data_IF_126809164583
#
_entry.id   IF_126809164583
#
_cell.length_a   1.000
_cell.length_b   1.000
_cell.length_c   1.000
_cell.angle_alpha   90.00
_cell.angle_beta   90.00
_cell.angle_gamma   90.00
#
_symmetry.space_group_name_H-M   'P 1'
#
loop_
_entity.id
_entity.type
_entity.pdbx_description
1 polymer ?
#
# COMPACT_ATOMS: atom_id res chain seq x y z
N UNK A 1 2.82 -3.01 1.34
CA UNK A 1 2.23 -4.13 -0.26
C UNK A 1 3.05 -4.52 -1.27
N UNK A 2 4.47 -4.95 -0.72
CA UNK A 2 5.68 -5.06 -2.15
C UNK A 2 5.03 -6.62 -2.61
N UNK A 3 3.87 -7.31 -2.63
CA UNK A 3 3.65 -8.34 -2.95
C UNK A 3 2.95 -8.50 -4.59
N UNK A 4 2.90 -7.48 -5.39
CA UNK A 4 2.02 -7.59 -6.84
C UNK A 4 3.18 -6.50 -7.85
N UNK A 5 3.70 -5.66 -7.04
CA UNK A 5 4.69 -4.04 -7.75
C UNK A 5 5.52 -3.91 -7.26
N UNK A 6 6.64 -3.28 -7.43
CA UNK A 6 7.26 -2.37 -6.92
C UNK A 6 6.58 -0.64 -6.39
N UNK A 7 6.70 -0.88 -5.13
CA UNK A 7 5.52 0.35 -4.52
C UNK A 7 6.81 1.76 -4.26
N UNK A 8 7.20 2.36 -4.87
CA UNK A 8 8.29 3.12 -5.67
C UNK A 8 8.04 4.68 -4.47
N UNK A 9 6.98 4.64 -4.73
CA UNK A 9 5.91 5.97 -4.01
C UNK A 9 5.96 5.61 -2.67
N UNK A 10 5.94 4.25 -1.70
CA UNK A 10 6.13 4.49 -0.37
C UNK A 10 7.57 4.25 0.21
N UNK A 11 8.20 4.49 -0.49
CA UNK A 11 9.87 4.51 -0.15
C UNK A 11 10.04 5.98 0.09
N UNK A 12 9.55 6.87 -0.92
CA UNK A 12 9.72 7.95 -1.08
C UNK A 12 8.70 8.75 0.40
N UNK A 13 7.46 8.30 0.00
CA UNK A 13 6.76 9.18 1.66
C UNK A 13 7.23 8.45 2.87
N UNK A 14 7.42 7.16 2.74
CA UNK A 14 7.70 7.25 4.27
C UNK A 14 9.23 7.49 4.46
N UNK A 15 10.39 7.16 3.49
CA UNK A 15 11.60 7.64 3.97
C UNK A 15 11.87 8.83 3.97
N UNK A 16 11.33 10.28 2.73
CA UNK A 16 11.38 11.21 3.64
C UNK A 16 11.10 11.82 4.17
N UNK A 17 10.07 11.12 4.70
CA UNK A 17 9.09 11.92 6.22
C UNK A 17 9.60 11.76 7.25
N UNK A 18 9.88 10.75 7.10
CA UNK A 18 11.37 9.95 8.70
C UNK A 18 12.72 11.07 8.89
N UNK A 19 13.00 11.29 7.24
CA UNK A 19 14.41 12.89 7.05
C UNK A 19 14.06 13.62 7.83
N UNK A 20 12.93 14.17 7.01
CA UNK A 20 12.53 15.66 6.94
C UNK A 20 12.36 15.89 8.87
N UNK A 21 11.59 14.72 9.62
CA UNK A 21 11.10 14.77 11.17
C UNK A 21 12.38 14.35 12.03
N UNK A 22 13.60 14.33 11.22
CA UNK A 22 15.15 14.12 11.80
C UNK A 22 15.19 13.09 12.63
N UNK A 23 14.72 12.16 11.86
CA UNK A 23 14.85 10.51 12.66
C UNK A 23 16.35 10.11 11.99
N UNK A 24 16.96 9.97 13.06
CA UNK A 24 18.80 9.48 13.06
C UNK A 24 18.49 7.99 12.26
N UNK A 25 18.12 7.29 12.64
CA UNK A 25 18.21 5.78 11.68
C UNK A 25 17.11 5.56 11.52
N UNK A 26 16.64 5.63 9.68
CA UNK A 26 15.34 4.86 8.86
C UNK A 26 15.85 2.80 8.48
N UNK A 27 15.46 2.31 9.23
CA UNK A 27 15.20 0.86 8.33
C UNK A 27 14.02 0.75 7.41
N UNK A 28 14.62 0.19 6.31
CA UNK A 28 13.66 -0.39 5.42
C UNK A 28 13.40 -1.88 5.18
N UNK A 29 12.18 -2.10 5.00
CA UNK A 29 11.89 -3.10 4.98
C UNK A 29 10.82 -3.66 3.76
N UNK A 30 10.90 -4.70 2.49
CA UNK A 30 10.95 -4.99 1.70
C UNK A 30 10.61 -6.56 1.26
N UNK A 31 9.45 -7.18 0.95
CA UNK A 31 9.20 -8.33 0.90
C UNK A 31 10.30 -8.90 -0.27
N UNK A 32 11.19 -9.96 -0.22
CA UNK A 32 11.77 -10.24 -1.48
C UNK A 32 11.28 -10.93 -2.43
N UNK A 33 11.72 -10.48 -3.70
CA UNK A 33 11.12 -11.32 -4.83
C UNK A 33 12.30 -12.40 -5.22
N UNK A 34 11.86 -13.90 -5.62
CA UNK A 34 12.51 -14.96 -6.13
C UNK A 34 13.87 -14.80 -6.85
N UNK A 35 14.92 -14.57 -6.70
CA UNK A 35 16.24 -14.55 -7.31
C UNK A 35 16.98 -13.17 -7.55
N UNK A 36 16.53 -11.97 -7.05
CA UNK A 36 16.42 -10.57 -7.06
C UNK A 36 16.08 -10.57 -5.75
N UNK A 37 15.66 -10.13 -4.44
CA UNK A 37 15.52 -10.01 -3.45
C UNK A 37 14.99 -8.93 -3.00
N UNK A 38 14.56 -7.65 -2.71
CA UNK A 38 14.13 -6.64 -2.52
C UNK A 38 14.21 -5.79 -4.16
N UNK A 39 13.16 -5.30 -4.59
CA UNK A 39 12.64 -4.62 -6.13
C UNK A 39 14.09 -3.79 -5.83
N UNK A 40 14.80 -3.49 -7.24
CA UNK A 40 16.09 -2.88 -7.30
C UNK A 40 15.64 -1.62 -7.49
N UNK A 41 14.37 -0.77 -7.97
CA UNK A 41 13.80 0.69 -7.99
C UNK A 41 13.81 1.30 -6.43
N UNK A 42 12.83 0.05 -5.35
CA UNK A 42 12.78 0.08 -4.26
C UNK A 42 14.26 0.54 -3.51
N UNK A 43 14.94 -0.53 -3.67
CA UNK A 43 16.73 0.29 -3.22
C UNK A 43 17.14 1.04 -3.43
N UNK A 44 16.96 1.26 -4.67
CA UNK A 44 17.37 2.80 -5.41
C UNK A 44 16.58 3.61 -4.70
N UNK A 45 15.12 4.05 -4.83
CA UNK A 45 14.69 4.79 -4.44
C UNK A 45 14.89 5.02 -2.86
N UNK A 46 14.90 4.14 -1.83
CA UNK A 46 14.82 4.07 -0.47
C UNK A 46 16.15 4.79 0.21
N UNK A 47 17.48 4.38 -0.79
CA UNK A 47 18.65 5.12 -0.51
C UNK A 47 18.60 6.13 -0.83
N UNK A 48 18.12 6.96 -1.95
CA UNK A 48 17.87 8.33 -2.50
C UNK A 48 17.22 9.44 -1.54
N UNK A 49 16.27 8.69 -0.97
CA UNK A 49 15.15 9.34 0.24
C UNK A 49 16.19 9.35 1.48
N UNK A 50 16.98 8.32 1.95
CA UNK A 50 18.21 8.37 3.19
C UNK A 50 18.21 8.12 3.56
N UNK A 51 16.93 6.21 3.38
CA UNK A 51 17.85 5.43 4.38
C UNK A 51 19.02 4.85 4.55
N UNK A 52 18.98 4.51 6.05
CA UNK A 52 20.29 3.94 6.86
C UNK A 52 20.17 2.26 6.44
N UNK A 53 19.67 1.68 6.23
CA UNK A 53 19.43 0.05 6.22
C UNK A 53 18.17 -0.17 5.65
N UNK A 54 18.38 -1.10 4.57
CA UNK A 54 16.97 -1.97 3.81
C UNK A 54 17.52 -3.20 3.83
N UNK A 55 16.51 -3.60 4.44
CA UNK A 55 16.29 -4.79 5.13
C UNK A 55 15.33 -5.86 4.08
N UNK A 56 16.25 -6.83 3.32
CA UNK A 56 15.53 -8.24 2.81
C UNK A 56 14.21 -8.93 3.06
N UNK A 57 13.57 -8.12 3.98
CA UNK A 57 12.44 -8.96 4.49
C UNK A 57 10.55 -8.16 4.52
N UNK A 58 10.06 -8.95 4.72
CA UNK A 58 8.86 -8.15 4.89
C UNK A 58 7.95 -8.55 5.82
N UNK A 59 6.61 -8.50 5.28
CA UNK A 59 5.32 -9.19 6.27
C UNK A 59 5.80 -9.02 7.70
N UNK A 60 4.79 -10.10 8.73
CA UNK A 60 5.00 -10.12 9.87
C UNK A 60 6.32 -10.38 10.42
N UNK A 61 7.47 -11.08 9.95
CA UNK A 61 8.76 -11.60 10.18
C UNK A 61 9.55 -9.76 10.39
N UNK A 62 9.39 -8.80 9.27
CA UNK A 62 9.68 -7.53 9.57
C UNK A 62 9.51 -6.67 10.51
N UNK A 63 8.42 -6.96 10.69
CA UNK A 63 7.77 -6.05 11.81
C UNK A 63 8.25 -6.86 13.57
N UNK A 64 8.41 -7.86 13.21
CA UNK A 64 9.05 -8.49 14.48
C UNK A 64 10.87 -8.26 14.47
N UNK A 65 11.57 -8.34 13.41
CA UNK A 65 12.72 -8.14 13.22
C UNK A 65 13.09 -6.79 13.76
N UNK A 66 12.03 -5.83 13.17
CA UNK A 66 12.36 -4.07 13.72
C UNK A 66 12.26 -3.71 15.04
N UNK A 67 11.06 -4.66 15.40
CA UNK A 67 10.74 -4.42 17.04
C UNK A 67 11.62 -5.01 17.82
N UNK A 68 12.42 -5.85 17.72
CA UNK A 68 13.23 -6.54 18.40
C UNK A 68 14.77 -6.36 18.00
N UNK A 69 15.14 -5.34 17.32
CA UNK A 69 16.26 -4.84 16.70
C UNK A 69 17.11 -6.31 16.34
N UNK A 70 16.62 -7.11 15.26
CA UNK A 70 17.87 -8.11 14.78
C UNK A 70 18.73 -7.61 13.80
N UNK A 71 19.51 -9.17 13.16
CA UNK A 71 20.07 -8.72 12.64
C UNK A 71 21.06 -7.26 12.32
N UNK A 72 21.25 -7.23 13.68
CA UNK A 72 22.39 -6.15 13.93
C UNK A 72 22.05 -4.95 14.36
N UNK A 73 20.56 -5.02 14.00
CA UNK A 73 19.87 -3.40 14.18
C UNK A 73 19.78 -3.54 15.44
N UNK A 74 19.15 -2.07 15.86
CA UNK A 74 18.46 -0.85 17.42
C UNK A 74 17.55 -1.49 16.75
N UNK A 75 16.61 -2.08 17.96
CA UNK A 75 14.87 -2.07 18.67
C UNK A 75 14.23 -0.64 17.54
N UNK A 76 13.39 -0.88 16.99
CA UNK A 76 12.69 0.41 16.73
C UNK A 76 11.76 1.15 17.63
N UNK A 77 11.65 2.57 16.97
CA UNK A 77 10.88 3.14 18.44
C UNK A 77 9.42 2.88 17.62
N UNK A 78 9.28 3.26 16.28
CA UNK A 78 8.09 3.32 15.80
C UNK A 78 8.20 2.65 14.46
N UNK A 79 7.01 1.58 14.28
CA UNK A 79 6.76 1.37 12.92
C UNK A 79 5.85 1.59 11.88
N UNK A 80 6.24 2.18 10.77
CA UNK A 80 5.16 2.96 9.53
C UNK A 80 5.34 2.27 8.57
N UNK A 81 3.83 2.06 8.02
CA UNK A 81 3.80 1.66 6.87
C UNK A 81 2.79 0.45 7.17
N UNK A 82 1.53 0.64 5.59
CA UNK A 82 0.67 -0.09 5.51
C UNK A 82 1.21 -1.60 4.75
N UNK A 83 0.22 -2.21 5.58
CA UNK A 83 0.43 -3.97 5.08
C UNK A 83 -0.91 -4.63 4.66
N UNK A 84 -0.89 -6.01 4.31
CA UNK A 84 -2.11 -7.41 4.70
C UNK A 84 -2.40 -7.27 6.20
N UNK A 85 -3.40 -7.99 6.54
CA UNK A 85 -4.15 -8.23 8.05
C UNK A 85 -2.92 -8.59 8.66
N UNK A 86 -2.16 -9.56 8.65
CA UNK A 86 -1.10 -9.88 9.54
C UNK A 86 -0.28 -9.28 10.20
N UNK A 87 -0.08 -8.32 8.99
CA UNK A 87 1.00 -7.32 9.31
C UNK A 87 0.33 -5.92 10.14
N UNK A 88 -0.79 -5.46 9.88
CA UNK A 88 -1.78 -5.15 10.76
C UNK A 88 -1.71 -5.86 11.80
N UNK A 89 -2.11 -6.54 12.29
CA UNK A 89 -2.39 -8.02 13.23
C UNK A 89 -1.18 -7.62 14.47
N UNK A 90 0.01 -7.93 13.74
CA UNK A 90 1.63 -7.61 14.10
C UNK A 90 1.85 -6.51 14.79
N UNK A 91 1.28 -5.55 14.21
CA UNK A 91 1.74 -4.37 14.52
C UNK A 91 0.66 -4.06 15.90
N UNK A 92 -0.91 -4.22 15.99
CA UNK A 92 -1.86 -4.64 16.95
C UNK A 92 -1.13 -4.85 18.34
N UNK A 93 -0.66 -6.05 17.77
CA UNK A 93 -0.13 -6.96 19.31
C UNK A 93 1.43 -6.40 19.94
N UNK A 94 2.14 -5.61 18.85
CA UNK A 94 3.40 -4.72 19.87
C UNK A 94 3.05 -3.40 20.01
N UNK A 95 1.59 -3.02 19.84
CA UNK A 95 1.40 -1.69 20.11
C UNK A 95 1.91 -1.61 21.46
N UNK A 96 2.39 -0.41 21.91
CA UNK A 96 2.88 -0.38 23.57
C UNK A 96 4.43 -0.61 23.82
N UNK A 97 4.74 -2.08 23.21
CA UNK A 97 6.25 -2.18 22.85
C UNK A 97 7.11 -0.96 22.13
N UNK A 98 6.35 -1.03 20.74
CA UNK A 98 7.03 -0.43 19.58
C UNK A 98 5.63 1.09 19.45
N UNK A 99 5.92 2.04 19.34
CA UNK A 99 5.16 2.86 18.52
C UNK A 99 4.54 2.39 16.99
N UNK A 100 3.49 2.79 16.57
CA UNK A 100 3.10 2.23 15.27
C UNK A 100 2.46 3.58 14.69
N UNK A 101 1.97 3.58 13.34
CA UNK A 101 1.46 4.90 12.37
C UNK A 101 0.09 4.45 13.27
N UNK A 102 -0.80 3.77 12.62
CA UNK A 102 -2.35 3.07 12.40
C UNK A 102 -2.51 1.17 12.45
N UNK A 103 -3.36 0.91 12.82
CA UNK A 103 -3.65 -0.41 12.50
C UNK A 103 -4.05 -0.75 11.31
N UNK A 104 -3.73 -0.45 9.80
CA UNK A 104 -4.25 -0.41 8.55
C UNK A 104 -3.74 -1.52 8.11
N UNK A 105 -4.85 -2.35 7.64
CA UNK A 105 -4.85 -3.80 6.59
C UNK A 105 -5.32 -3.47 5.65
N UNK A 106 -6.28 -4.15 4.97
CA UNK A 106 -7.03 -3.63 3.28
C UNK A 106 -7.80 -2.55 3.83
N UNK A 107 -7.77 -1.31 2.62
CA UNK A 107 -8.32 -0.19 2.77
C UNK A 107 -9.99 0.04 1.68
N UNK A 108 -10.99 0.02 2.09
CA UNK A 108 -11.99 0.48 1.43
C UNK A 108 -12.12 1.65 0.91
N UNK A 109 -12.66 2.89 -0.09
CA UNK A 109 -13.41 3.45 -0.24
C UNK A 109 -14.83 3.82 -0.50
N UNK A 110 -15.33 4.91 -0.14
CA UNK A 110 -17.25 5.20 -1.33
C UNK A 110 -16.60 6.63 -1.54
N UNK A 111 -17.23 6.41 -2.55
CA UNK A 111 -16.86 7.82 -3.52
C UNK A 111 -18.75 8.30 -3.63
N UNK A 112 -18.85 9.22 -2.98
CA UNK A 112 -20.46 10.04 -3.15
C UNK A 112 -20.20 11.49 -3.99
N UNK A 113 -21.16 10.91 -5.23
CA UNK A 113 -21.13 11.52 -6.43
C UNK A 113 -22.45 11.90 -6.58
N UNK A 114 -22.82 13.44 -7.39
CA UNK A 114 -24.02 13.91 -7.73
C UNK A 114 -23.87 13.53 -9.36
N UNK A 115 -24.54 14.49 -10.32
CA UNK A 115 -24.57 14.56 -11.23
C UNK A 115 -23.34 15.15 -12.17
N UNK A 116 -22.94 15.87 -11.02
CA UNK A 116 -21.77 17.36 -11.86
C UNK A 116 -20.53 16.72 -11.76
N UNK A 117 -19.89 15.28 -11.63
CA UNK A 117 -19.32 15.02 -11.17
C UNK A 117 -18.64 13.76 -12.64
N UNK A 118 -17.74 14.05 -13.06
CA UNK A 118 -16.91 13.60 -14.03
C UNK A 118 -16.74 12.01 -14.37
N UNK A 119 -17.39 11.08 -14.94
CA UNK A 119 -17.55 9.80 -14.39
C UNK A 119 -16.44 8.84 -15.19
N UNK A 120 -15.23 9.81 -15.74
CA UNK A 120 -14.05 9.15 -16.13
C UNK A 120 -13.39 9.25 -14.75
N UNK A 121 -13.57 10.18 -14.29
CA UNK A 121 -12.68 10.68 -12.20
C UNK A 121 -12.80 9.47 -11.52
N UNK A 122 -14.51 9.41 -11.48
CA UNK A 122 -14.99 8.08 -10.97
C UNK A 122 -14.73 6.67 -11.03
N UNK A 123 -14.11 6.55 -12.62
CA UNK A 123 -13.98 5.12 -12.84
C UNK A 123 -12.81 5.05 -12.47
N UNK A 124 -11.43 5.95 -12.46
CA UNK A 124 -10.25 5.63 -12.10
C UNK A 124 -10.06 5.38 -10.25
N UNK A 125 -10.98 6.35 -10.23
CA UNK A 125 -10.59 6.42 -8.51
C UNK A 125 -11.15 4.70 -7.96
N UNK A 126 -12.10 4.45 -8.54
CA UNK A 126 -13.05 3.23 -8.36
C UNK A 126 -11.49 1.97 -8.84
N UNK A 127 -11.37 2.19 -9.49
CA UNK A 127 -10.60 0.74 -10.27
C UNK A 127 -9.20 0.60 -9.74
N UNK A 128 -8.87 2.22 -9.39
CA UNK A 128 -7.47 2.38 -8.51
C UNK A 128 -7.36 1.89 -7.08
N UNK A 129 -8.33 1.61 -6.20
CA UNK A 129 -9.09 1.00 -4.80
C UNK A 129 -8.72 -0.24 -5.40
N UNK A 130 -9.39 -0.61 -6.42
CA UNK A 130 -10.08 -1.94 -6.73
C UNK A 130 -9.28 -3.15 -7.05
N UNK A 131 -7.48 -2.53 -7.93
CA UNK A 131 -6.60 -2.99 -7.93
C UNK A 131 -5.29 -3.78 -6.70
N UNK A 132 -6.35 -3.34 -5.55
CA UNK A 132 -5.58 -3.64 -4.22
C UNK A 132 -6.01 -5.53 -4.35
N UNK A 133 -7.06 -5.81 -4.68
CA UNK A 133 -7.71 -6.73 -4.54
C UNK A 133 -9.07 -7.06 -3.92
N UNK A 134 -9.90 -8.45 -4.32
CA UNK A 134 -11.35 -8.68 -3.47
C UNK A 134 -11.26 -8.31 -1.84
N UNK A 135 -10.49 -7.87 -1.14
CA UNK A 135 -10.78 -7.70 0.29
C UNK A 135 -10.44 -5.95 -0.03
N UNK A 136 -10.56 -5.32 -0.92
CA UNK A 136 -10.60 -3.52 -1.39
C UNK A 136 -11.66 -3.14 -1.93
N UNK A 137 -12.87 -3.53 -1.39
CA UNK A 137 -13.80 -2.87 -1.72
C UNK A 137 -14.13 -1.18 -2.24
N UNK A 138 -14.68 -1.41 -3.47
CA UNK A 138 -15.03 0.31 -4.02
C UNK A 138 -16.37 0.67 -4.14
N UNK A 139 -16.84 1.56 -3.60
CA UNK A 139 -18.39 1.99 -3.99
C UNK A 139 -18.49 3.17 -4.44
N UNK A 140 -19.52 3.15 -5.21
CA UNK A 140 -20.19 4.86 -6.02
C UNK A 140 -21.47 4.81 -5.29
N UNK A 141 -21.63 5.98 -4.14
CA UNK A 141 -23.23 6.16 -3.97
C UNK A 141 -23.51 7.60 -4.80
N UNK A 142 -24.66 7.20 -5.41
CA UNK A 142 -25.05 8.41 -6.19
C UNK A 142 -26.54 8.49 -6.52
N UNK A 143 -27.36 9.26 -6.74
CA UNK A 143 -29.20 9.76 -6.91
C UNK A 143 -28.76 10.36 -8.40
N UNK A 144 -27.98 10.13 -9.34
CA UNK A 144 -27.78 10.32 -11.02
C UNK A 144 -27.88 8.61 -11.33
N UNK A 145 -28.54 8.41 -11.71
CA UNK A 145 -28.89 6.84 -12.89
C UNK A 145 -27.42 7.43 -14.18
N UNK A 146 -27.56 8.55 -14.64
CA UNK A 146 -26.90 8.86 -15.66
C UNK A 146 -25.11 8.50 -15.65
N UNK A 147 -24.59 9.14 -14.14
CA UNK A 147 -23.36 9.06 -13.26
C UNK A 147 -23.50 7.54 -13.55
N UNK A 148 -23.80 7.08 -12.79
CA UNK A 148 -23.97 5.07 -12.33
C UNK A 148 -23.88 4.78 -13.52
N UNK A 149 -24.64 4.85 -14.48
CA UNK A 149 -24.33 3.74 -15.90
C UNK A 149 -23.40 4.08 -16.63
N UNK A 150 -22.66 5.39 -16.66
CA UNK A 150 -21.32 5.73 -17.29
C UNK A 150 -20.18 4.96 -16.69
N UNK A 151 -19.96 5.28 -15.22
CA UNK A 151 -19.42 4.27 -14.39
C UNK A 151 -19.06 3.03 -14.20
N UNK A 152 -20.27 2.16 -14.31
CA UNK A 152 -20.66 1.00 -14.71
C UNK A 152 -19.72 0.27 -16.12
N UNK A 153 -20.11 1.44 -17.50
CA UNK A 153 -19.52 0.78 -18.55
C UNK A 153 -18.12 1.07 -18.76
N UNK A 154 -17.65 2.34 -18.06
CA UNK A 154 -15.93 2.46 -18.23
C UNK A 154 -15.28 1.93 -17.16
N UNK A 155 -15.80 1.60 -16.04
CA UNK A 155 -14.46 0.61 -15.01
C UNK A 155 -14.26 -1.00 -15.73
N UNK A 156 -15.03 -1.52 -16.60
CA UNK A 156 -14.53 -2.63 -17.10
C UNK A 156 -13.42 -2.46 -18.55
N UNK A 157 -13.63 -1.54 -18.76
CA UNK A 157 -12.39 -1.13 -19.93
C UNK A 157 -11.07 -1.21 -19.51
N UNK A 158 -11.50 0.44 -18.30
CA UNK A 158 -10.04 0.71 -17.39
C UNK A 158 -9.38 -0.47 -16.97
N UNK A 159 -10.20 -1.45 -16.31
CA UNK A 159 -9.79 -2.89 -16.27
C UNK A 159 -8.75 -3.51 -16.86
N UNK A 160 -9.45 -3.63 -18.43
CA UNK A 160 -8.71 -4.16 -19.03
C UNK A 160 -7.16 -3.88 -19.61
N UNK A 161 -7.52 -2.44 -19.42
CA UNK A 161 -5.35 -1.79 -19.52
C UNK A 161 -5.07 -2.00 -18.90
N UNK A 162 -5.40 -2.24 -17.48
CA UNK A 162 -3.85 -2.37 -15.93
C UNK A 162 -2.90 -3.97 -16.68
N UNK A 163 -2.11 -3.56 -16.24
CA UNK A 163 -1.11 -4.77 -16.37
C UNK A 163 -1.76 -6.02 -15.07
N UNK A 164 -1.06 -7.01 -16.12
CA UNK A 164 -1.59 -8.35 -15.89
C UNK A 164 -2.00 -8.50 -14.17
N UNK A 165 -0.99 -8.51 -13.05
CA UNK A 165 -1.39 -8.36 -11.72
C UNK A 165 -2.75 -7.44 -11.39
N UNK A 166 -2.45 -6.01 -11.53
CA UNK A 166 -3.82 -5.49 -11.28
C UNK A 166 -4.93 -5.23 -12.29
N UNK A 167 -4.88 -6.03 -13.00
CA UNK A 167 -5.77 -6.85 -13.96
C UNK A 167 -6.42 -7.71 -13.16
N UNK A 168 -6.06 -8.70 -12.54
CA UNK A 168 -6.50 -10.19 -11.72
C UNK A 168 -7.06 -9.26 -10.74
N UNK A 169 -6.60 -8.47 -10.30
CA UNK A 169 -7.07 -7.92 -8.63
C UNK A 169 -8.03 -7.15 -8.98
N UNK A 170 -8.42 -6.28 -9.83
CA UNK A 170 -9.22 -5.48 -9.83
C UNK A 170 -10.69 -6.29 -10.35
N UNK A 171 -10.24 -7.15 -11.25
CA UNK A 171 -11.54 -7.95 -11.82
C UNK A 171 -12.28 -9.33 -10.66
N UNK A 172 -11.43 -9.27 -9.81
CA UNK A 172 -11.94 -10.09 -8.74
C UNK A 172 -12.64 -9.08 -7.28
N UNK A 173 -12.64 -8.09 -7.53
CA UNK A 173 -13.24 -6.76 -6.66
C UNK A 173 -14.06 -6.29 -7.31
N UNK A 174 -14.15 -6.51 -8.73
CA UNK A 174 -15.32 -5.60 -9.72
C UNK A 174 -16.63 -7.03 -9.49
N UNK A 175 -17.86 -6.88 -8.77
CA UNK A 175 -18.48 -7.66 -8.98
C UNK A 175 -20.21 -7.14 -9.14
#
# INVERSE_FOLDING_TARGET
PAGRYAHIASAVMSVTTAKVAGVKNIIVCSSPKPNIGVHPSIVYTADLCGANVIMNLGGVQAIAAMTNGLFGNAPADILVGPGNQFVAEAKRILFGKVGIDLFAGPTEIAIIADETADPEIVAYDLVGQAEHGYNSPAWLFTKSKKLADEVIKRVPELIADLPELPKQSAGDAWR
#
